data_IF_759629030789
#
_entry.id   IF_759629030789
#
_cell.length_a   1.000
_cell.length_b   1.000
_cell.length_c   1.000
_cell.angle_alpha   90.00
_cell.angle_beta   90.00
_cell.angle_gamma   90.00
#
_symmetry.space_group_name_H-M   'P 1'
#
loop_
_entity.id
_entity.type
_entity.pdbx_description
1 polymer ?
#
# COMPACT_ATOMS: atom_id res chain seq x y z
N UNK A 1 -5.62 -0.47 -8.39
CA UNK A 1 -4.11 -0.23 -7.81
C UNK A 1 -2.86 0.93 -8.97
N UNK A 2 -3.14 1.61 -9.20
CA UNK A 2 -2.19 2.16 -10.80
C UNK A 2 -1.12 1.58 -10.47
N UNK A 3 -0.15 1.23 -9.03
CA UNK A 3 0.71 0.57 -9.40
C UNK A 3 1.78 0.61 -7.49
N UNK A 4 2.82 0.53 -7.34
CA UNK A 4 3.89 0.39 -6.77
C UNK A 4 5.52 1.03 -7.31
N UNK A 5 6.23 1.70 -6.46
CA UNK A 5 7.46 1.91 -7.47
C UNK A 5 8.48 0.29 -6.89
N UNK A 6 8.60 0.29 -5.52
CA UNK A 6 9.11 -1.00 -5.05
C UNK A 6 8.72 -1.92 -3.94
N UNK A 7 8.65 -2.85 -4.11
CA UNK A 7 8.17 -4.00 -3.11
C UNK A 7 9.31 -4.66 -2.56
N UNK A 8 9.58 -4.39 -1.19
CA UNK A 8 10.40 -5.35 -0.57
C UNK A 8 9.77 -6.73 0.42
N UNK A 9 9.81 -7.82 0.09
CA UNK A 9 9.48 -9.18 1.10
C UNK A 9 10.67 -9.58 1.69
N UNK A 10 11.00 -9.33 3.33
CA UNK A 10 11.80 -10.23 3.76
C UNK A 10 11.37 -10.89 5.35
N UNK A 11 10.06 -11.63 4.96
CA UNK A 11 9.85 -12.70 5.74
C UNK A 11 7.85 -13.04 5.49
N UNK A 12 7.42 -13.64 5.88
CA UNK A 12 6.23 -14.02 6.19
C UNK A 12 5.16 -14.34 6.95
N UNK A 13 3.87 -14.20 6.59
CA UNK A 13 2.80 -14.96 7.66
C UNK A 13 2.56 -16.53 8.19
N UNK A 14 3.03 -16.60 9.16
CA UNK A 14 2.89 -17.74 9.34
C UNK A 14 1.47 -18.56 9.45
N UNK A 15 0.85 -19.57 10.08
CA UNK A 15 -0.47 -19.89 10.27
C UNK A 15 -0.90 -19.94 11.97
N UNK A 16 0.46 -19.70 12.52
CA UNK A 16 0.67 -19.13 14.23
C UNK A 16 0.65 -17.89 14.28
N UNK A 17 0.44 -16.76 13.56
CA UNK A 17 0.94 -15.06 13.52
C UNK A 17 -0.47 -14.84 14.10
N UNK A 18 -0.73 -14.01 14.76
CA UNK A 18 -1.58 -13.73 15.68
C UNK A 18 -2.45 -12.25 14.94
N UNK A 19 -1.22 -11.37 14.50
CA UNK A 19 -1.96 -9.75 13.88
C UNK A 19 -0.96 -9.43 12.81
N UNK A 20 -1.66 -8.96 12.03
CA UNK A 20 -0.77 -8.47 11.09
C UNK A 20 -1.08 -6.84 11.01
N UNK A 21 -0.75 -6.01 11.04
CA UNK A 21 -0.62 -4.73 11.04
C UNK A 21 0.03 -4.16 9.77
N UNK A 22 -1.09 -3.24 8.83
CA UNK A 22 -0.61 -2.22 7.74
C UNK A 22 -0.26 -0.58 8.57
N UNK A 23 0.42 -0.10 7.90
CA UNK A 23 0.70 1.32 8.50
C UNK A 23 1.05 1.90 7.25
N UNK A 24 0.37 2.93 6.99
CA UNK A 24 0.38 3.58 5.53
C UNK A 24 0.87 5.16 5.81
N UNK A 25 2.01 5.75 5.21
CA UNK A 25 2.67 6.95 5.02
C UNK A 25 1.93 7.89 3.88
N UNK A 26 1.02 8.87 4.27
CA UNK A 26 0.49 9.27 3.10
C UNK A 26 1.76 10.30 2.70
N UNK A 27 2.16 10.52 1.78
CA UNK A 27 3.00 11.42 0.78
C UNK A 27 2.45 12.34 -0.16
N UNK A 28 1.23 11.79 -0.62
CA UNK A 28 0.37 12.93 -1.94
C UNK A 28 -0.87 12.83 -1.73
N UNK A 29 -1.86 13.93 -1.86
CA UNK A 29 -3.11 13.58 -1.72
C UNK A 29 -3.36 14.61 -2.84
N UNK A 30 -4.43 14.08 -4.11
CA UNK A 30 -4.69 14.49 -5.03
C UNK A 30 -5.49 14.84 -5.75
N UNK A 31 -6.70 16.10 -5.30
CA UNK A 31 -8.01 16.12 -5.60
C UNK A 31 -8.75 16.87 -6.76
N UNK A 32 -7.81 16.61 -8.24
CA UNK A 32 -8.19 17.79 -8.84
C UNK A 32 -9.05 16.35 -9.90
N UNK A 33 -8.24 16.78 -11.17
CA UNK A 33 -8.97 15.62 -12.34
C UNK A 33 -9.05 14.18 -12.49
N UNK A 34 -7.92 13.98 -11.46
CA UNK A 34 -8.38 12.80 -10.92
C UNK A 34 -8.25 12.34 -9.76
N UNK A 35 -9.01 12.31 -8.68
CA UNK A 35 -8.84 12.09 -7.68
C UNK A 35 -7.57 11.09 -6.89
N UNK A 36 -6.40 10.63 -7.02
CA UNK A 36 -5.13 10.06 -6.68
C UNK A 36 -4.39 10.24 -5.17
N UNK A 37 -4.07 8.94 -4.70
CA UNK A 37 -3.02 8.89 -3.35
C UNK A 37 -1.72 8.59 -3.51
N UNK A 38 -0.59 8.84 -3.15
CA UNK A 38 0.63 8.28 -2.85
C UNK A 38 0.88 7.85 -1.69
N UNK A 39 1.73 6.93 -1.21
CA UNK A 39 2.07 6.27 0.14
C UNK A 39 2.56 5.51 0.13
N UNK A 40 3.93 5.64 0.93
CA UNK A 40 4.85 4.36 1.30
C UNK A 40 3.82 3.26 2.24
N UNK A 41 4.17 2.29 2.39
CA UNK A 41 3.45 1.06 3.35
C UNK A 41 4.79 0.07 4.04
N UNK A 42 4.49 -0.59 5.44
CA UNK A 42 4.84 -1.26 5.91
C UNK A 42 3.53 -2.11 6.54
N UNK A 43 4.04 -3.84 6.01
CA UNK A 43 3.54 -4.79 6.96
C UNK A 43 4.01 -4.97 8.07
N UNK A 44 3.48 -5.22 9.41
CA UNK A 44 4.24 -6.32 9.94
C UNK A 44 3.27 -7.60 10.59
N UNK A 45 3.64 -8.62 10.95
CA UNK A 45 3.49 -9.42 11.74
C UNK A 45 4.04 -9.75 13.08
N UNK A 46 2.78 -9.27 14.12
CA UNK A 46 2.97 -9.57 15.51
C UNK A 46 4.02 -8.53 16.01
N UNK A 47 4.03 -7.55 15.70
CA UNK A 47 4.77 -6.07 15.78
C UNK A 47 6.35 -6.23 15.30
N UNK A 48 6.58 -7.36 14.17
CA UNK A 48 7.74 -7.23 13.49
C UNK A 48 7.51 -6.88 11.66
N UNK A 49 8.37 -5.75 11.43
CA UNK A 49 8.21 -5.87 9.92
C UNK A 49 8.71 -6.35 8.73
N UNK A 50 7.60 -7.03 8.04
CA UNK A 50 8.32 -7.89 6.91
C UNK A 50 8.48 -7.62 5.45
N UNK A 51 7.48 -6.62 5.25
CA UNK A 51 7.24 -6.37 4.36
C UNK A 51 7.09 -4.26 4.19
N UNK A 52 7.68 -3.92 3.08
CA UNK A 52 8.04 -2.54 2.83
C UNK A 52 7.47 -2.38 1.39
N UNK A 53 6.64 -1.17 1.15
CA UNK A 53 6.23 -0.63 0.15
C UNK A 53 6.83 0.99 -0.52
N UNK A 54 7.48 0.98 -1.43
CA UNK A 54 7.66 2.65 -2.15
C UNK A 54 6.87 3.05 -3.03
N UNK A 55 6.23 4.45 -2.89
CA UNK A 55 5.66 5.01 -4.48
C UNK A 55 4.15 3.80 -4.42
N UNK A 56 3.37 3.83 -3.43
CA UNK A 56 2.05 3.37 -3.48
C UNK A 56 0.99 4.37 -4.74
N UNK A 57 0.50 3.56 -5.53
CA UNK A 57 -0.36 4.53 -6.65
C UNK A 57 -1.88 3.94 -6.22
N UNK A 58 -2.82 5.02 -5.97
CA UNK A 58 -4.37 4.24 -5.70
C UNK A 58 -4.55 5.46 -6.13
N UNK A 59 -6.05 5.49 -7.49
CA UNK A 59 -6.41 6.52 -7.70
C UNK A 59 -8.05 5.94 -7.73
N UNK A 60 -9.14 7.35 -7.75
CA UNK A 60 -10.59 6.66 -7.58
C UNK A 60 -10.83 7.42 -9.16
N UNK A 61 -11.49 6.31 -9.59
CA UNK A 61 -12.15 6.92 -10.82
C UNK A 61 -13.78 6.62 -10.88
N UNK A 62 -14.95 7.37 -11.38
CA UNK A 62 -16.11 7.41 -11.59
C UNK A 62 -16.47 6.81 -12.34
N UNK A 63 -15.78 6.03 -13.45
CA UNK A 63 -16.06 4.79 -14.65
C UNK A 63 -15.01 4.60 -14.34
N UNK A 64 -14.86 3.15 -14.65
CA UNK A 64 -14.16 2.21 -14.73
C UNK A 64 -14.31 1.17 -16.31
N UNK A 65 -14.91 1.57 -17.41
CA UNK A 65 -15.23 0.50 -18.39
C UNK A 65 -13.54 1.07 -19.61
N UNK A 66 -13.27 2.18 -19.12
CA UNK A 66 -11.77 1.93 -19.57
C UNK A 66 -10.67 1.31 -19.14
N UNK A 67 -10.58 0.72 -18.22
CA UNK A 67 -9.74 0.09 -17.89
C UNK A 67 -9.51 -1.65 -17.65
#
# INVERSE_FOLDING_TARGET
ALGVGEVKFSGQVLPTARRVTYQIDMRRVMRHKLAMAIGNGRMLVDGRPIYAASDLRVGLFTDTTGF
#
